data_IF_076089427484
#
_entry.id   IF_076089427484
#
_cell.length_a   1.000
_cell.length_b   1.000
_cell.length_c   1.000
_cell.angle_alpha   90.00
_cell.angle_beta   90.00
_cell.angle_gamma   90.00
#
_symmetry.space_group_name_H-M   'P 1'
#
loop_
_entity.id
_entity.type
_entity.pdbx_description
1 polymer ?
#
# COMPACT_ATOMS: atom_id res chain seq x y z
N UNK A 1 -14.07 20.05 3.77
CA UNK A 1 -13.69 19.13 2.87
C UNK A 1 -13.43 17.96 3.48
N UNK A 2 -14.65 16.99 2.90
CA UNK A 2 -15.03 15.70 3.86
C UNK A 2 -14.02 14.14 3.46
N UNK A 3 -13.40 14.09 4.58
CA UNK A 3 -12.51 12.76 4.58
C UNK A 3 -13.53 11.93 4.22
N UNK A 4 -13.64 10.92 3.36
CA UNK A 4 -13.36 9.26 2.79
C UNK A 4 -12.68 8.59 3.66
N UNK A 5 -12.78 8.00 4.90
CA UNK A 5 -12.52 7.14 5.59
C UNK A 5 -13.33 5.48 4.96
N UNK A 6 -12.07 4.76 3.83
CA UNK A 6 -12.34 3.58 3.68
C UNK A 6 -12.48 2.77 4.62
N UNK A 7 -13.60 2.36 5.06
CA UNK A 7 -14.15 1.53 6.24
C UNK A 7 -14.50 0.06 5.68
N UNK A 8 -13.54 -0.90 5.59
CA UNK A 8 -14.16 -1.93 5.50
C UNK A 8 -14.89 -2.41 5.98
N UNK A 9 -16.47 -2.62 5.44
CA UNK A 9 -17.77 -3.13 6.40
C UNK A 9 -18.00 -4.34 5.26
N UNK A 10 -17.55 -5.78 5.17
CA UNK A 10 -18.65 -6.87 4.52
C UNK A 10 -19.96 -7.15 5.73
N UNK A 11 -21.05 -6.01 4.93
CA UNK A 11 -22.47 -6.27 5.40
C UNK A 11 -23.05 -7.52 4.70
N UNK A 12 -23.20 -9.07 5.33
CA UNK A 12 -24.04 -9.77 4.70
C UNK A 12 -25.85 -8.94 5.17
N UNK A 13 -26.15 -9.51 3.85
CA UNK A 13 -28.09 -9.25 4.52
C UNK A 13 -29.03 -10.53 4.31
N UNK A 14 -29.66 -11.02 5.31
CA UNK A 14 -30.14 -11.92 5.90
C UNK A 14 -31.08 -11.46 5.30
N UNK A 15 -32.41 -12.38 4.26
CA UNK A 15 -34.09 -12.72 3.94
C UNK A 15 -34.70 -11.97 4.61
N UNK A 16 -35.81 -11.03 4.25
CA UNK A 16 -37.04 -10.82 4.60
C UNK A 16 -37.98 -12.01 4.32
N UNK A 17 -38.09 -12.59 5.58
CA UNK A 17 -39.89 -13.70 5.89
C UNK A 17 -40.89 -12.63 5.63
N UNK A 18 -42.22 -12.54 5.10
CA UNK A 18 -43.15 -12.02 4.50
C UNK A 18 -44.06 -13.48 4.10
N UNK A 19 -44.98 -13.80 4.91
CA UNK A 19 -46.46 -14.95 4.72
C UNK A 19 -47.47 -13.79 4.60
N UNK A 20 -48.14 -14.94 3.65
CA UNK A 20 -49.29 -15.13 3.31
C UNK A 20 -51.11 -13.86 3.34
N UNK A 21 -51.20 -13.45 2.46
CA UNK A 21 -52.69 -14.38 2.06
C UNK A 21 -53.34 -15.18 1.26
N UNK A 22 -53.95 -15.49 1.06
CA UNK A 22 -54.62 -16.74 -0.28
C UNK A 22 -55.72 -16.56 -1.01
N UNK A 23 -55.68 -16.92 -2.57
CA UNK A 23 -56.71 -17.41 -2.86
C UNK A 23 -56.84 -17.86 -4.45
N UNK A 24 -57.21 -19.17 -4.62
CA UNK A 24 -57.61 -19.51 -5.76
C UNK A 24 -56.32 -19.95 -7.47
N UNK A 25 -56.43 -21.02 -7.49
CA UNK A 25 -55.73 -21.71 -8.91
C UNK A 25 -56.71 -21.77 -9.81
N UNK A 26 -56.45 -21.03 -10.94
CA UNK A 26 -56.26 -22.23 -12.06
C UNK A 26 -55.02 -23.06 -12.71
N UNK A 27 -54.82 -24.20 -12.93
CA UNK A 27 -53.70 -24.95 -13.71
C UNK A 27 -53.50 -24.00 -14.57
N UNK A 28 -51.87 -24.07 -15.12
CA UNK A 28 -51.59 -24.00 -16.45
C UNK A 28 -50.42 -25.24 -16.57
N UNK A 29 -50.42 -25.92 -17.82
CA UNK A 29 -48.89 -26.56 -18.51
C UNK A 29 -48.08 -26.94 -17.35
N UNK A 30 -47.64 -28.34 -18.14
CA UNK A 30 -46.30 -28.91 -17.87
C UNK A 30 -45.64 -27.42 -17.61
N UNK A 31 -44.80 -27.48 -16.57
CA UNK A 31 -43.85 -26.84 -16.05
C UNK A 31 -42.58 -27.78 -16.62
N UNK A 32 -42.05 -27.36 -17.95
CA UNK A 32 -40.38 -27.52 -18.18
C UNK A 32 -39.97 -28.15 -16.64
N UNK A 33 -38.88 -28.92 -16.80
CA UNK A 33 -38.17 -28.38 -16.01
C UNK A 33 -37.45 -27.62 -15.15
N UNK A 34 -37.08 -26.84 -14.01
CA UNK A 34 -36.52 -25.87 -14.03
C UNK A 34 -34.85 -26.02 -14.75
N UNK A 35 -34.50 -25.29 -15.67
CA UNK A 35 -33.48 -24.97 -16.28
C UNK A 35 -32.60 -25.29 -15.35
N UNK A 36 -31.73 -26.20 -15.64
CA UNK A 36 -30.49 -25.64 -14.54
C UNK A 36 -29.41 -24.89 -15.54
N UNK A 37 -29.79 -23.60 -14.82
CA UNK A 37 -29.17 -22.35 -14.97
C UNK A 37 -27.63 -22.51 -14.53
N UNK A 38 -27.12 -22.93 -13.46
CA UNK A 38 -25.91 -23.26 -12.27
C UNK A 38 -24.94 -23.90 -13.59
N UNK A 39 -25.31 -24.21 -14.90
CA UNK A 39 -23.51 -24.46 -15.60
C UNK A 39 -23.64 -22.59 -15.88
N UNK A 40 -24.96 -22.24 -16.56
CA UNK A 40 -25.05 -20.99 -17.24
C UNK A 40 -24.19 -19.91 -16.15
N UNK A 41 -24.87 -19.74 -15.10
CA UNK A 41 -24.64 -18.73 -14.51
C UNK A 41 -22.88 -18.72 -14.13
N UNK A 42 -22.80 -20.01 -13.74
CA UNK A 42 -20.94 -20.40 -13.54
C UNK A 42 -20.01 -19.52 -14.48
N UNK A 43 -20.52 -19.87 -16.30
CA UNK A 43 -19.84 -19.78 -17.17
C UNK A 43 -19.57 -17.77 -17.14
N UNK A 44 -20.97 -17.60 -16.84
CA UNK A 44 -21.21 -16.03 -16.91
C UNK A 44 -20.01 -15.43 -15.98
N UNK A 45 -20.14 -15.40 -14.40
CA UNK A 45 -19.49 -15.14 -13.38
C UNK A 45 -17.93 -15.49 -13.88
N UNK A 46 -17.57 -16.86 -14.12
CA UNK A 46 -15.98 -16.69 -14.99
C UNK A 46 -15.78 -15.65 -15.81
N UNK A 47 -16.55 -15.66 -16.72
CA UNK A 47 -16.13 -15.06 -17.77
C UNK A 47 -15.94 -13.30 -16.84
N UNK A 48 -17.04 -12.43 -16.47
CA UNK A 48 -16.89 -11.68 -15.68
C UNK A 48 -15.01 -11.24 -14.84
N UNK A 49 -15.21 -12.52 -14.00
CA UNK A 49 -13.79 -12.68 -13.79
C UNK A 49 -12.27 -12.45 -14.47
N UNK A 50 -12.64 -13.45 -15.32
CA UNK A 50 -11.48 -12.97 -16.55
C UNK A 50 -11.44 -11.80 -17.36
N UNK A 51 -12.13 -11.09 -17.29
CA UNK A 51 -12.75 -9.20 -17.67
C UNK A 51 -11.92 -8.24 -16.38
N UNK A 52 -12.02 -9.13 -15.56
CA UNK A 52 -11.56 -7.76 -14.34
C UNK A 52 -10.19 -8.32 -14.11
N UNK A 53 -9.78 -9.29 -13.67
CA UNK A 53 -8.17 -10.17 -13.86
C UNK A 53 -7.30 -8.85 -15.20
N UNK A 54 -8.37 -9.26 -16.36
CA UNK A 54 -7.42 -8.55 -17.55
C UNK A 54 -7.17 -7.13 -17.12
N UNK A 55 -8.27 -6.54 -16.86
CA UNK A 55 -8.28 -5.23 -16.35
C UNK A 55 -7.11 -4.54 -15.73
N UNK A 56 -7.31 -5.57 -14.16
CA UNK A 56 -6.73 -5.69 -13.05
C UNK A 56 -5.27 -5.28 -13.51
N UNK A 57 -4.56 -6.23 -14.54
CA UNK A 57 -3.45 -6.59 -15.32
C UNK A 57 -2.75 -4.99 -15.77
N UNK A 58 -3.32 -4.81 -16.61
CA UNK A 58 -3.35 -3.47 -17.42
C UNK A 58 -3.27 -2.07 -16.43
N UNK A 59 -3.93 -2.03 -15.20
CA UNK A 59 -3.74 -1.33 -13.89
C UNK A 59 -2.43 -1.30 -13.30
N UNK A 60 -2.50 -2.57 -13.00
CA UNK A 60 -0.71 -2.79 -12.40
C UNK A 60 0.41 -2.50 -13.19
N UNK A 61 0.54 -2.41 -14.19
CA UNK A 61 2.04 -1.80 -15.17
C UNK A 61 2.11 -0.11 -14.61
N UNK A 62 0.49 0.48 -13.82
CA UNK A 62 1.05 1.70 -13.33
C UNK A 62 1.80 1.46 -11.89
N UNK A 63 2.10 0.71 -12.15
CA UNK A 63 2.96 -0.21 -9.99
C UNK A 63 3.91 -1.11 -10.45
N UNK A 64 4.36 -1.17 -11.88
CA UNK A 64 5.53 -1.47 -11.78
C UNK A 64 6.98 -0.84 -11.50
N UNK A 65 7.48 -1.80 -10.90
CA UNK A 65 8.86 -1.18 -10.86
C UNK A 65 8.86 0.50 -9.43
N UNK A 66 7.66 0.07 -8.73
CA UNK A 66 7.30 1.11 -7.92
C UNK A 66 7.29 0.29 -6.38
N UNK A 67 8.59 1.14 -5.62
CA UNK A 67 8.90 0.09 -4.84
C UNK A 67 7.51 0.51 -3.48
N UNK A 68 6.16 0.79 -3.37
CA UNK A 68 5.35 0.58 -2.73
C UNK A 68 4.30 -0.26 -3.43
N UNK A 69 4.47 -0.44 -4.39
CA UNK A 69 3.36 -1.43 -5.04
C UNK A 69 2.39 -2.93 -4.00
N UNK A 70 3.20 -3.18 -2.97
CA UNK A 70 2.52 -3.98 -1.77
C UNK A 70 1.85 -3.52 -0.82
N UNK A 71 1.96 -2.05 -0.87
CA UNK A 71 0.79 -1.28 -0.02
C UNK A 71 0.13 -0.33 -0.71
N UNK A 72 -0.14 -0.68 -2.18
CA UNK A 72 -1.08 0.26 -2.67
C UNK A 72 -2.27 -0.76 -3.39
N UNK A 73 -1.74 -2.52 -3.33
CA UNK A 73 -3.02 -3.29 -3.78
C UNK A 73 -2.34 -4.95 -3.44
N UNK A 74 -2.89 -5.57 -3.14
CA UNK A 74 -2.74 -6.89 -2.42
C UNK A 74 -2.78 -8.01 -3.38
N UNK A 75 -1.79 -7.94 -4.25
CA UNK A 75 -1.86 -8.69 -5.62
C UNK A 75 -1.55 -10.27 -5.51
N UNK A 76 -1.06 -11.08 -3.64
CA UNK A 76 -0.98 -12.18 -3.56
C UNK A 76 -2.04 -12.49 -3.53
N UNK A 77 -3.03 -12.14 -2.41
CA UNK A 77 -4.57 -12.18 -2.58
C UNK A 77 -5.30 -12.82 -3.65
N UNK A 78 -4.85 -11.64 -4.85
CA UNK A 78 -5.30 -12.30 -6.35
C UNK A 78 -4.76 -13.68 -7.28
N UNK A 79 -3.58 -13.93 -6.67
CA UNK A 79 -3.19 -15.26 -6.81
C UNK A 79 -4.05 -16.27 -6.76
N UNK A 80 -4.48 -16.23 -5.46
CA UNK A 80 -5.22 -17.08 -4.18
C UNK A 80 -6.57 -17.05 -4.76
N UNK A 81 -6.96 -15.97 -5.62
CA UNK A 81 -8.30 -16.24 -5.98
C UNK A 81 -7.94 -16.81 -7.29
N UNK A 82 -7.05 -16.35 -8.75
CA UNK A 82 -7.19 -17.26 -10.07
C UNK A 82 -6.75 -18.79 -9.70
N UNK A 83 -6.12 -19.04 -8.35
CA UNK A 83 -6.20 -20.52 -8.10
C UNK A 83 -7.65 -20.98 -7.72
N UNK A 84 -8.67 -20.09 -7.12
CA UNK A 84 -9.67 -21.01 -6.48
C UNK A 84 -10.95 -21.16 -7.90
N UNK A 85 -10.76 -19.88 -8.86
CA UNK A 85 -11.45 -19.98 -10.27
C UNK A 85 -11.08 -21.34 -10.85
N UNK A 86 -9.95 -22.09 -11.05
CA UNK A 86 -9.28 -23.17 -11.52
C UNK A 86 -9.55 -24.32 -11.25
N UNK A 87 -10.21 -24.06 -9.88
CA UNK A 87 -10.93 -25.69 -8.91
C UNK A 87 -11.73 -26.26 -9.73
N UNK A 88 -11.52 -27.49 -10.37
CA UNK A 88 -12.86 -28.51 -10.91
C UNK A 88 -13.91 -28.71 -9.93
N UNK A 89 -14.45 -28.72 -9.07
CA UNK A 89 -15.28 -27.62 -8.05
C UNK A 89 -15.85 -27.04 -7.86
N UNK A 90 -15.90 -25.52 -8.54
CA UNK A 90 -15.77 -24.55 -8.34
C UNK A 90 -17.19 -24.06 -8.95
N UNK A 91 -17.93 -23.85 -7.86
CA UNK A 91 -19.59 -23.47 -8.07
C UNK A 91 -19.76 -22.21 -8.37
N UNK A 92 -21.22 -22.18 -8.98
CA UNK A 92 -21.46 -20.69 -9.20
C UNK A 92 -21.80 -19.38 -8.42
N UNK A 93 -21.75 -20.00 -7.16
CA UNK A 93 -22.06 -19.39 -5.91
C UNK A 93 -20.65 -18.64 -5.69
N UNK A 94 -19.44 -19.48 -5.80
CA UNK A 94 -18.04 -19.41 -5.57
C UNK A 94 -17.53 -18.28 -6.74
N UNK A 95 -17.48 -18.54 -7.61
CA UNK A 95 -17.11 -18.00 -8.95
C UNK A 95 -17.97 -16.33 -8.63
N UNK A 96 -19.33 -16.14 -8.58
CA UNK A 96 -20.18 -15.23 -8.26
C UNK A 96 -19.28 -14.29 -7.43
N UNK A 97 -19.18 -14.73 -5.89
CA UNK A 97 -18.37 -14.33 -5.07
C UNK A 97 -17.32 -13.47 -5.10
N UNK A 98 -16.23 -14.77 -6.17
CA UNK A 98 -14.37 -14.37 -6.26
C UNK A 98 -14.77 -12.91 -7.84
N UNK A 99 -15.91 -13.27 -8.53
CA UNK A 99 -16.15 -12.03 -9.56
C UNK A 99 -16.61 -10.43 -8.72
N UNK A 100 -17.18 -10.74 -7.82
CA UNK A 100 -17.31 -9.49 -7.34
C UNK A 100 -16.40 -8.54 -6.84
N UNK A 101 -15.62 -9.48 -6.02
CA UNK A 101 -14.65 -9.06 -5.34
C UNK A 101 -13.37 -8.57 -6.10
N UNK A 102 -13.55 -9.52 -7.08
CA UNK A 102 -12.23 -9.07 -8.68
C UNK A 102 -13.03 -7.39 -8.64
N UNK A 103 -14.33 -7.34 -8.66
CA UNK A 103 -15.17 -6.25 -9.44
C UNK A 103 -14.08 -5.09 -8.05
N UNK A 104 -14.49 -5.32 -7.20
CA UNK A 104 -14.00 -4.28 -6.01
C UNK A 104 -12.55 -4.17 -5.69
N UNK A 105 -11.57 -4.92 -6.11
CA UNK A 105 -10.13 -5.06 -6.14
C UNK A 105 -10.06 -3.79 -7.62
N UNK A 106 -10.19 -4.32 -8.40
CA UNK A 106 -10.11 -3.49 -9.96
C UNK A 106 -10.51 -2.13 -9.47
N UNK A 107 -11.72 -1.90 -9.04
CA UNK A 107 -12.15 -0.46 -8.97
C UNK A 107 -11.36 0.42 -7.34
N UNK A 108 -10.87 0.00 -6.89
CA UNK A 108 -10.41 0.08 -5.54
C UNK A 108 -8.64 0.75 -6.01
N UNK A 109 -7.74 -0.34 -7.04
CA UNK A 109 -7.04 0.39 -8.09
C UNK A 109 -6.77 1.11 -8.37
N UNK A 110 -7.83 1.40 -10.04
CA UNK A 110 -8.28 2.35 -10.81
C UNK A 110 -8.47 3.94 -9.61
N UNK A 111 -8.92 3.29 -8.90
CA UNK A 111 -9.37 4.49 -7.98
C UNK A 111 -7.74 4.98 -7.09
N UNK A 112 -6.91 4.15 -6.22
CA UNK A 112 -5.64 4.62 -5.87
C UNK A 112 -4.74 5.04 -7.15
N UNK A 113 -4.64 4.51 -8.49
CA UNK A 113 -4.08 5.44 -9.90
C UNK A 113 -4.45 6.52 -10.16
N UNK A 114 -6.07 6.82 -10.00
CA UNK A 114 -6.59 8.23 -10.32
C UNK A 114 -6.21 9.49 -9.16
N UNK A 115 -5.76 8.92 -7.96
CA UNK A 115 -5.26 9.60 -6.86
C UNK A 115 -3.89 9.75 -6.78
N UNK A 116 -3.44 8.83 -7.25
CA UNK A 116 -1.85 9.35 -7.61
C UNK A 116 -1.09 10.00 -8.77
N UNK A 117 -2.22 9.69 -10.07
CA UNK A 117 -1.81 10.61 -10.79
C UNK A 117 -2.02 12.12 -10.46
N UNK A 118 -3.61 12.28 -10.00
CA UNK A 118 -3.27 13.46 -9.23
C UNK A 118 -2.53 14.24 -8.46
N UNK A 119 -1.92 13.62 -7.18
CA UNK A 119 -0.91 13.67 -6.59
C UNK A 119 0.53 14.30 -6.73
N UNK A 120 0.74 13.68 -8.18
CA UNK A 120 2.13 13.68 -8.73
C UNK A 120 3.01 15.06 -9.31
N UNK A 121 1.94 16.01 -8.75
CA UNK A 121 2.23 17.44 -9.34
C UNK A 121 2.98 18.12 -8.05
N UNK A 122 4.52 18.33 -7.89
CA UNK A 122 5.08 19.05 -7.15
C UNK A 122 4.55 20.54 -7.05
N UNK A 123 3.14 20.62 -6.39
CA UNK A 123 2.70 22.06 -6.75
C UNK A 123 2.49 23.07 -5.80
N UNK A 124 3.36 22.93 -4.50
CA UNK A 124 4.07 23.93 -3.84
C UNK A 124 5.61 24.31 -3.94
N UNK A 125 5.98 23.39 -4.96
CA UNK A 125 7.63 23.47 -5.12
C UNK A 125 8.48 22.87 -3.95
N UNK A 126 8.09 22.45 -3.35
CA UNK A 126 8.89 22.30 -1.86
C UNK A 126 9.96 21.03 -2.44
N UNK A 127 10.78 21.12 -1.46
CA UNK A 127 12.18 19.45 -1.71
C UNK A 127 11.43 18.76 -1.02
N UNK A 128 10.95 18.50 -0.39
CA UNK A 128 10.00 17.64 0.44
C UNK A 128 9.30 16.88 -0.48
N UNK A 129 8.07 17.71 -1.27
CA UNK A 129 7.24 17.50 -2.16
C UNK A 129 7.91 16.73 -3.62
N UNK A 130 8.38 17.26 -3.81
CA UNK A 130 9.37 16.70 -5.15
C UNK A 130 9.92 15.25 -4.39
N UNK A 131 10.35 15.04 -3.97
CA UNK A 131 11.63 13.68 -2.79
C UNK A 131 10.11 12.91 -2.92
N UNK A 132 9.16 13.19 -2.27
CA UNK A 132 7.93 12.05 -2.63
C UNK A 132 7.37 11.93 -3.59
N UNK A 133 7.06 12.54 -4.28
CA UNK A 133 6.43 12.71 -5.76
C UNK A 133 7.54 11.63 -6.88
N UNK A 134 8.96 12.02 -6.35
CA UNK A 134 9.67 11.19 -7.31
C UNK A 134 10.06 9.63 -6.74
N UNK A 135 9.83 9.33 -5.02
CA UNK A 135 10.07 8.17 -4.78
C UNK A 135 8.70 7.98 -4.56
N UNK A 136 7.78 8.02 -5.09
CA UNK A 136 6.14 6.94 -5.17
C UNK A 136 5.55 7.12 -6.37
N UNK A 137 5.74 8.13 -7.12
CA UNK A 137 5.41 8.71 -8.58
C UNK A 137 3.64 8.91 -8.12
N UNK A 138 3.03 9.58 -7.28
CA UNK A 138 2.08 10.07 -6.39
C UNK A 138 1.07 9.00 -5.48
N UNK A 139 1.93 7.41 -5.41
CA UNK A 139 1.06 7.06 -4.66
C UNK A 139 1.46 7.17 -3.03
N UNK A 140 2.77 7.69 -2.85
CA UNK A 140 2.60 8.43 -1.44
C UNK A 140 2.23 9.27 -1.40
N UNK A 141 1.48 10.17 -0.40
CA UNK A 141 1.57 12.06 0.06
C UNK A 141 2.23 12.15 0.93
N UNK A 142 1.97 13.28 1.29
CA UNK A 142 2.71 13.91 1.89
C UNK A 142 1.55 15.01 2.42
N UNK A 143 1.54 14.61 4.27
CA UNK A 143 0.63 15.84 5.46
C UNK A 143 1.74 16.78 5.75
N UNK A 144 1.53 18.43 5.74
CA UNK A 144 2.20 18.77 6.81
C UNK A 144 1.52 19.09 8.19
N UNK A 145 1.84 18.22 9.10
CA UNK A 145 0.69 17.80 9.82
C UNK A 145 1.69 17.19 11.30
N UNK A 146 2.92 17.25 11.49
CA UNK A 146 3.79 16.17 12.14
C UNK A 146 3.68 16.59 13.83
N UNK A 147 3.30 17.96 13.91
CA UNK A 147 3.27 18.78 15.11
C UNK A 147 2.32 18.27 16.15
N UNK A 148 1.05 17.80 15.69
CA UNK A 148 -0.10 17.45 16.24
C UNK A 148 -0.37 15.42 15.53
N UNK A 149 0.10 15.24 14.78
CA UNK A 149 0.12 13.79 14.35
C UNK A 149 1.00 13.11 14.66
N UNK A 150 2.13 13.05 14.97
CA UNK A 150 3.01 12.57 15.01
C UNK A 150 3.30 12.56 16.79
N UNK A 151 3.82 11.67 17.32
CA UNK A 151 4.32 11.13 18.45
C UNK A 151 5.52 11.89 19.35
N UNK A 152 5.19 12.63 20.11
CA UNK A 152 6.11 13.59 20.64
C UNK A 152 7.44 12.52 21.45
N UNK A 153 8.48 13.20 21.63
CA UNK A 153 9.44 12.75 22.67
C UNK A 153 10.30 13.58 23.71
N UNK A 154 10.18 12.96 24.65
CA UNK A 154 10.78 14.35 25.53
C UNK A 154 12.15 14.82 24.98
N UNK A 155 12.74 15.61 24.95
CA UNK A 155 14.29 16.57 24.55
C UNK A 155 14.00 16.67 23.31
N UNK A 156 13.00 16.37 22.38
CA UNK A 156 13.02 15.76 20.53
C UNK A 156 12.26 16.55 19.82
N UNK A 157 12.93 17.65 19.30
CA UNK A 157 11.81 17.77 18.10
C UNK A 157 11.51 16.81 17.02
N UNK A 158 10.15 16.79 16.87
CA UNK A 158 9.69 15.77 15.88
C UNK A 158 8.83 16.19 14.81
N UNK A 159 10.15 16.01 13.82
CA UNK A 159 9.76 16.67 12.35
C UNK A 159 9.16 15.85 11.12
N UNK A 160 9.18 14.34 11.93
CA UNK A 160 8.18 13.37 10.56
C UNK A 160 7.81 12.39 11.65
N UNK A 161 7.32 11.55 10.62
CA UNK A 161 6.37 10.21 11.07
C UNK A 161 5.48 9.84 9.70
N UNK A 162 5.42 8.62 9.81
CA UNK A 162 4.90 7.72 9.09
C UNK A 162 4.11 6.49 9.89
N UNK A 163 2.57 6.85 9.85
CA UNK A 163 1.20 5.90 10.86
C UNK A 163 1.33 4.69 9.78
N UNK A 164 1.37 3.53 11.00
CA UNK A 164 1.05 1.91 10.59
C UNK A 164 0.09 2.21 10.25
N UNK A 165 -0.96 2.78 10.55
CA UNK A 165 -2.44 2.55 10.04
C UNK A 165 -2.74 3.35 8.34
N UNK A 166 -1.51 4.20 8.03
CA UNK A 166 -1.78 4.69 6.92
C UNK A 166 -0.43 5.15 6.39
N UNK A 167 0.49 3.97 5.63
CA UNK A 167 1.89 3.69 5.58
C UNK A 167 1.96 4.71 4.03
N UNK A 168 1.16 5.00 3.52
CA UNK A 168 1.36 5.66 2.44
C UNK A 168 1.16 7.57 2.56
N UNK A 169 1.04 7.13 3.69
CA UNK A 169 1.12 9.27 4.03
C UNK A 169 2.16 9.64 4.73
N UNK A 170 3.08 10.32 3.96
CA UNK A 170 4.27 10.70 5.01
C UNK A 170 4.11 12.18 5.79
N UNK A 171 4.29 12.54 7.09
CA UNK A 171 3.66 13.56 8.02
C UNK A 171 4.66 14.06 8.39
N UNK A 172 5.29 15.42 7.77
CA UNK A 172 5.92 16.18 8.14
C UNK A 172 6.23 17.76 9.22
N UNK A 173 6.87 18.38 9.59
CA UNK A 173 6.53 19.31 10.04
C UNK A 173 7.12 20.36 8.59
N UNK A 174 6.06 21.73 8.00
CA UNK A 174 6.35 22.35 7.11
C UNK A 174 7.98 22.60 6.80
N UNK A 175 8.31 22.64 5.54
CA UNK A 175 9.90 22.60 5.22
C UNK A 175 10.65 24.57 5.23
N UNK A 176 9.14 25.37 5.38
CA UNK A 176 9.72 26.60 6.22
C UNK A 176 10.20 26.67 7.81
N UNK A 177 9.69 25.69 8.48
CA UNK A 177 10.47 25.54 9.96
C UNK A 177 11.79 24.46 10.12
N UNK A 178 12.44 24.01 9.07
CA UNK A 178 13.35 23.45 8.67
C UNK A 178 14.36 24.03 7.96
N UNK A 179 15.53 23.62 7.63
CA UNK A 179 16.83 23.71 7.14
C UNK A 179 16.41 23.08 5.93
N UNK A 180 16.78 23.11 4.59
CA UNK A 180 16.91 22.85 3.35
C UNK A 180 17.50 21.34 3.81
N UNK A 181 18.67 21.12 4.14
CA UNK A 181 19.11 20.02 4.77
C UNK A 181 18.41 19.18 5.24
N UNK A 182 17.73 19.43 6.41
CA UNK A 182 17.06 19.10 7.30
C UNK A 182 15.71 18.65 6.83
N UNK A 183 15.04 19.18 5.52
CA UNK A 183 14.31 19.06 5.13
C UNK A 183 14.19 17.46 3.87
N UNK A 184 15.16 17.65 3.33
CA UNK A 184 15.86 16.66 2.66
C UNK A 184 15.97 15.22 3.47
N UNK A 185 17.03 15.44 4.34
CA UNK A 185 16.92 14.44 5.45
C UNK A 185 15.86 13.44 6.18
N UNK A 186 15.21 14.43 7.06
CA UNK A 186 13.76 13.55 7.15
C UNK A 186 12.95 13.75 6.36
N UNK A 187 12.71 13.82 4.90
CA UNK A 187 11.34 13.10 4.30
C UNK A 187 12.67 11.74 3.40
N UNK A 188 13.48 11.72 3.79
CA UNK A 188 14.38 10.87 3.17
C UNK A 188 14.16 9.12 3.81
N UNK A 189 14.25 9.68 5.11
CA UNK A 189 14.09 9.15 6.44
C UNK A 189 12.95 8.30 6.44
N UNK A 190 12.25 9.49 5.92
CA UNK A 190 10.50 8.89 6.07
C UNK A 190 10.02 8.04 5.63
N UNK A 191 10.16 8.62 3.97
CA UNK A 191 10.53 7.54 2.94
C UNK A 191 11.00 5.77 3.02
N UNK A 192 12.53 5.69 3.62
CA UNK A 192 12.69 4.70 4.04
C UNK A 192 11.62 3.94 4.86
N UNK A 193 11.11 4.41 5.87
CA UNK A 193 10.35 4.10 6.68
C UNK A 193 8.73 3.51 5.89
N UNK A 194 8.09 3.76 5.14
CA UNK A 194 7.12 3.90 3.62
C UNK A 194 7.76 2.38 2.86
N UNK A 195 9.18 2.68 2.74
CA UNK A 195 9.96 1.22 2.14
C UNK A 195 9.64 -0.14 3.12
N UNK A 196 10.40 0.36 4.22
CA UNK A 196 10.39 -0.82 5.03
C UNK A 196 8.99 -1.88 5.37
N UNK A 197 7.88 -0.91 5.31
CA UNK A 197 6.51 -1.04 5.23
C UNK A 197 6.14 -1.78 4.28
N UNK A 198 5.95 -1.86 3.41
CA UNK A 198 6.25 -2.58 1.80
C UNK A 198 6.71 -3.54 1.63
N UNK A 199 7.76 -4.04 2.57
CA UNK A 199 8.87 -5.09 2.58
C UNK A 199 8.08 -6.04 3.68
N UNK A 200 8.22 -5.39 4.68
CA UNK A 200 6.96 -6.26 5.83
C UNK A 200 5.67 -7.00 5.37
N UNK A 201 5.21 -6.45 4.09
CA UNK A 201 4.18 -7.25 3.29
C UNK A 201 4.31 -7.78 2.08
N UNK A 202 5.68 -7.76 1.76
CA UNK A 202 6.27 -9.18 1.18
C UNK A 202 6.71 -9.98 2.08
N UNK A 203 7.09 -9.96 3.28
CA UNK A 203 7.37 -10.76 3.97
C UNK A 203 6.79 -11.03 5.50
N UNK A 204 5.68 -11.33 5.50
CA UNK A 204 4.64 -11.28 6.91
C UNK A 204 4.94 -12.14 8.04
N UNK A 205 6.64 -12.67 7.76
CA UNK A 205 6.96 -13.92 9.14
C UNK A 205 7.98 -13.47 9.46
N UNK A 206 8.47 -12.03 8.99
CA UNK A 206 9.72 -11.47 9.28
C UNK A 206 11.23 -12.36 9.10
N UNK A 207 10.98 -13.19 7.93
CA UNK A 207 12.00 -14.32 7.86
C UNK A 207 12.83 -13.26 5.96
N UNK A 208 12.64 -12.13 6.03
CA UNK A 208 13.13 -11.89 4.75
C UNK A 208 13.20 -10.13 5.20
N UNK A 209 13.92 -9.63 4.04
CA UNK A 209 13.67 -8.15 3.92
C UNK A 209 14.59 -7.43 4.54
N UNK A 210 14.59 -6.16 4.84
CA UNK A 210 15.06 -5.74 6.07
C UNK A 210 15.37 -6.20 7.70
N UNK A 211 14.06 -7.15 7.84
CA UNK A 211 13.84 -7.67 9.49
C UNK A 211 15.14 -8.53 9.41
N UNK A 212 15.47 -9.16 8.27
CA UNK A 212 17.18 -9.90 8.27
C UNK A 212 17.99 -9.75 8.38
N UNK A 213 18.20 -8.08 7.72
CA UNK A 213 19.24 -7.33 8.54
C UNK A 213 19.76 -6.92 9.85
N UNK A 214 18.53 -6.40 10.29
CA UNK A 214 18.21 -6.26 11.72
C UNK A 214 18.39 -7.23 12.63
N UNK A 215 18.48 -8.32 12.36
CA UNK A 215 18.22 -9.78 13.32
C UNK A 215 19.72 -10.31 12.77
N UNK A 216 20.55 -9.92 11.49
CA UNK A 216 21.72 -9.74 11.72
C UNK A 216 22.64 -8.61 12.96
N UNK A 217 22.23 -7.98 13.32
CA UNK A 217 23.00 -6.67 14.23
C UNK A 217 23.38 -5.42 13.32
N UNK A 218 22.98 -5.54 12.01
CA UNK A 218 22.99 -3.96 11.46
C UNK A 218 22.26 -3.32 11.89
N UNK A 219 22.98 -1.90 11.56
CA UNK A 219 21.87 -0.81 11.76
C UNK A 219 21.50 -0.97 13.37
N UNK A 220 22.38 -1.59 14.49
CA UNK A 220 22.10 -1.99 15.20
C UNK A 220 21.03 -2.39 16.41
N UNK A 221 20.36 -3.16 15.10
CA UNK A 221 18.72 -3.70 15.14
C UNK A 221 17.48 -2.97 15.55
N UNK A 222 17.85 -1.33 15.02
CA UNK A 222 17.03 -0.59 14.57
C UNK A 222 16.27 -0.09 13.27
N UNK A 223 15.68 -0.18 13.66
CA UNK A 223 14.59 0.34 11.93
C UNK A 223 14.87 1.60 11.88
N UNK A 224 14.79 2.47 12.92
CA UNK A 224 14.79 3.97 12.60
C UNK A 224 16.69 4.51 12.13
N UNK A 225 17.04 3.21 12.73
CA UNK A 225 19.00 3.61 12.76
C UNK A 225 18.68 3.30 11.10
N UNK A 226 18.07 2.30 10.31
CA UNK A 226 18.28 1.77 9.14
C UNK A 226 17.93 3.18 8.29
N UNK A 227 16.78 3.64 8.65
CA UNK A 227 16.07 5.18 8.14
C UNK A 227 17.49 5.80 8.15
N UNK A 228 18.07 6.10 8.99
CA UNK A 228 18.70 7.12 9.03
C UNK A 228 19.63 6.69 8.21
N UNK A 229 20.20 5.59 8.43
CA UNK A 229 21.35 4.80 6.83
C UNK A 229 20.83 4.72 5.40
N UNK A 230 19.92 4.84 5.60
CA UNK A 230 19.29 5.01 4.12
C UNK A 230 18.96 6.45 3.62
N UNK A 231 18.78 7.55 4.32
CA UNK A 231 19.11 9.08 4.09
C UNK A 231 20.27 9.39 3.92
N UNK A 232 21.30 8.77 4.67
CA UNK A 232 22.38 8.80 4.68
C UNK A 232 23.43 8.39 3.13
N UNK A 233 22.52 7.62 3.30
CA UNK A 233 23.64 6.45 1.71
C UNK A 233 22.69 7.62 0.31
N UNK A 234 21.21 7.84 0.46
CA UNK A 234 20.55 8.16 -0.74
C UNK A 234 21.10 9.77 -0.96
N UNK A 235 21.25 10.48 0.22
CA UNK A 235 22.09 11.72 -0.10
C UNK A 235 23.25 12.20 -0.32
N UNK A 236 24.41 11.08 -0.38
CA UNK A 236 25.44 10.86 -0.48
C UNK A 236 26.51 11.34 0.79
N UNK A 237 25.37 11.48 2.20
CA UNK A 237 25.94 11.84 3.16
C UNK A 237 26.61 11.33 4.21
N UNK A 238 27.97 11.67 5.46
CA UNK A 238 28.41 10.88 6.21
C UNK A 238 28.01 10.89 7.73
N UNK A 239 26.87 12.36 8.01
CA UNK A 239 26.79 12.57 9.42
C UNK A 239 25.44 13.35 9.22
N UNK A 240 24.60 12.71 10.20
CA UNK A 240 22.91 13.06 10.53
C UNK A 240 23.47 14.69 11.28
N UNK A 241 24.38 15.91 10.62
CA UNK A 241 24.19 16.98 11.07
C UNK A 241 25.12 18.00 10.48
N UNK A 242 24.41 18.78 10.23
CA UNK A 242 24.71 20.55 9.11
C UNK A 242 25.90 21.09 9.80
N UNK A 243 26.31 20.58 11.27
CA UNK A 243 27.15 21.36 12.00
C UNK A 243 26.81 22.48 12.80
N UNK A 244 25.65 22.73 12.79
CA UNK A 244 24.52 23.75 13.55
C UNK A 244 23.48 22.74 14.30
N UNK A 245 22.95 21.68 13.87
CA UNK A 245 22.08 20.97 14.36
C UNK A 245 22.31 19.62 14.14
N UNK A 246 21.66 18.60 14.50
CA UNK A 246 21.88 16.90 14.76
C UNK A 246 20.15 16.65 14.67
N UNK A 247 20.17 15.20 13.66
CA UNK A 247 18.84 14.96 13.04
C UNK A 247 19.29 13.37 13.55
N UNK A 248 18.03 12.97 13.26
CA UNK A 248 18.28 11.59 13.46
C UNK A 248 18.37 10.29 14.92
N UNK A 249 18.81 9.45 15.33
CA UNK A 249 19.35 8.97 16.44
C UNK A 249 21.19 8.59 16.95
N UNK A 250 21.83 9.74 16.25
CA UNK A 250 23.02 9.91 16.34
C UNK A 250 24.29 8.28 15.64
N UNK A 251 23.68 7.62 15.03
CA UNK A 251 24.12 6.96 14.54
C UNK A 251 25.02 7.37 12.85
N UNK A 252 26.05 6.73 12.42
CA UNK A 252 26.66 6.91 11.48
C UNK A 252 27.00 5.22 11.01
N UNK A 253 26.25 5.43 9.51
CA UNK A 253 26.35 4.21 9.00
C UNK A 253 27.99 3.78 8.22
N UNK A 254 28.60 2.63 8.26
CA UNK A 254 29.75 2.16 7.77
C UNK A 254 28.94 1.96 6.10
N UNK A 255 30.42 1.83 5.54
CA UNK A 255 30.79 0.92 4.14
C UNK A 255 29.79 0.10 3.72
N UNK A 256 29.74 -0.97 4.76
CA UNK A 256 29.21 -2.26 4.71
C UNK A 256 27.61 -2.24 4.71
N UNK A 257 27.30 -1.35 5.72
CA UNK A 257 25.62 -1.49 5.91
C UNK A 257 25.03 -0.14 4.89
N UNK A 258 26.08 0.85 4.42
CA UNK A 258 25.45 1.37 3.53
C UNK A 258 25.45 0.90 2.11
N UNK A 259 26.43 -0.51 1.87
CA UNK A 259 26.27 -1.43 0.35
C UNK A 259 24.55 -2.36 0.92
N UNK A 260 24.22 -2.79 2.35
CA UNK A 260 23.17 -3.31 2.57
C UNK A 260 22.33 -2.75 2.01
N UNK A 261 22.01 -1.41 2.60
CA UNK A 261 20.99 -0.57 2.06
C UNK A 261 20.77 -0.31 0.61
N UNK A 262 21.93 -0.66 -0.38
CA UNK A 262 21.82 -0.32 -1.68
C UNK A 262 21.18 -2.07 -2.03
N UNK A 263 22.04 -2.49 -1.98
CA UNK A 263 21.21 -4.22 -2.05
C UNK A 263 19.75 -4.51 -1.45
N UNK A 264 19.15 -3.97 -0.42
CA UNK A 264 18.24 -4.02 0.10
C UNK A 264 17.34 -3.39 -0.57
N UNK A 265 17.37 -1.69 -1.13
CA UNK A 265 16.48 -1.01 -1.56
C UNK A 265 16.68 -1.25 -3.52
N UNK A 266 17.46 -2.05 -4.40
CA UNK A 266 17.58 -2.31 -5.21
C UNK A 266 16.39 -3.47 -5.44
N UNK A 267 16.27 -4.85 -4.33
CA UNK A 267 15.32 -5.72 -3.95
C UNK A 267 14.32 -5.35 -4.23
N UNK A 268 13.59 -4.05 -3.90
CA UNK A 268 12.34 -3.26 -3.90
C UNK A 268 12.27 -2.42 -4.75
N UNK A 269 13.49 -1.95 -5.75
CA UNK A 269 13.02 -0.79 -6.50
C UNK A 269 13.31 0.75 -6.23
N UNK A 270 13.03 0.54 -4.77
CA UNK A 270 13.57 1.74 -3.77
C UNK A 270 14.40 2.67 -4.39
N UNK A 271 14.63 3.99 -4.79
CA UNK A 271 15.21 4.93 -4.94
C UNK A 271 16.72 4.96 -4.55
N UNK A 272 17.61 4.67 -4.91
CA UNK A 272 18.82 5.30 -3.74
C UNK A 272 19.55 6.13 -4.67
N UNK A 273 20.18 7.20 -4.31
CA UNK A 273 20.55 8.54 -5.10
C UNK A 273 21.98 8.45 -5.59
#
# INVERSE_FOLDING_TARGET
MVAFMGLFAFAGLGAILGLSDAATTPSPSVEAAPVDTGAADLADHIALYEQERTRIDELSTALEANPVKPLVALFDWMEDQDVKMEDPNLTAYAAELVADQMSTFRADLEQSITDAETRRANASGSVSEGLIDAAGNGFIDVQYDAATTCKTREGYTVTGCVKGGSPLVVHLLPDTERSEWHAKLTTVHELAHVYQRADDVRYPDDDGGYQALLAQGLFQGSEEVMADCYALTYLNEWTLSDGVTEAGYGYICGDSERQAIRDWAAGMNAPVG
#
